data_IF_032129395971
#
_entry.id   IF_032129395971
#
_cell.length_a   1.000
_cell.length_b   1.000
_cell.length_c   1.000
_cell.angle_alpha   90.00
_cell.angle_beta   90.00
_cell.angle_gamma   90.00
#
_symmetry.space_group_name_H-M   'P 1'
#
loop_
_entity.id
_entity.type
_entity.pdbx_description
1 polymer ?
#
# COMPACT_ATOMS: atom_id res chain seq x y z
N UNK A 1 31.49 -1.25 -17.49
CA UNK A 1 30.75 -0.90 -18.08
C UNK A 1 29.51 -2.11 -18.16
N UNK A 2 28.63 -1.95 -17.16
CA UNK A 2 27.32 -2.56 -16.93
C UNK A 2 26.06 -2.24 -16.97
N UNK A 3 25.61 -1.70 -18.30
CA UNK A 3 24.53 -0.94 -18.05
C UNK A 3 22.57 -1.50 -18.26
N UNK A 4 22.39 -1.83 -16.97
CA UNK A 4 20.81 -1.79 -17.41
C UNK A 4 20.00 -2.38 -17.92
N UNK A 5 19.75 -4.08 -18.05
CA UNK A 5 18.92 -4.55 -18.52
C UNK A 5 17.57 -4.83 -17.78
N UNK A 6 17.37 -4.21 -16.99
CA UNK A 6 15.82 -3.97 -15.70
C UNK A 6 14.75 -3.43 -16.44
N UNK A 7 14.82 -3.22 -17.38
CA UNK A 7 13.60 -2.65 -18.20
C UNK A 7 12.47 -3.22 -18.32
N UNK A 8 12.80 -4.83 -18.87
CA UNK A 8 11.89 -5.09 -20.17
C UNK A 8 11.03 -6.15 -19.23
N UNK A 9 11.23 -6.47 -18.00
CA UNK A 9 10.31 -7.79 -17.09
C UNK A 9 9.12 -6.83 -16.55
N UNK A 10 9.14 -5.45 -16.28
CA UNK A 10 7.52 -5.05 -16.02
C UNK A 10 6.31 -4.92 -16.73
N UNK A 11 6.42 -4.96 -17.87
CA UNK A 11 5.16 -4.56 -18.79
C UNK A 11 4.79 -5.96 -19.27
N UNK A 12 5.06 -7.36 -18.97
CA UNK A 12 3.95 -8.86 -19.03
C UNK A 12 3.05 -9.27 -17.97
N UNK A 13 3.33 -7.73 -16.60
CA UNK A 13 3.05 -8.54 -15.15
C UNK A 13 1.57 -8.52 -15.04
N UNK A 14 0.83 -7.94 -16.33
CA UNK A 14 -0.78 -7.39 -15.86
C UNK A 14 -1.84 -8.51 -16.29
N UNK A 15 -1.36 -9.45 -16.93
CA UNK A 15 -2.73 -10.53 -17.75
C UNK A 15 -2.45 -12.22 -16.71
N UNK A 16 -1.62 -12.29 -15.99
CA UNK A 16 -1.82 -14.00 -14.99
C UNK A 16 -2.54 -14.01 -14.04
N UNK A 17 -3.92 -13.90 -14.11
CA UNK A 17 -4.44 -14.15 -12.62
C UNK A 17 -4.43 -15.69 -12.16
N UNK A 18 -3.15 -15.69 -11.32
CA UNK A 18 -3.65 -16.74 -10.70
C UNK A 18 -4.32 -16.73 -9.27
N UNK A 19 -5.51 -17.30 -9.17
CA UNK A 19 -6.11 -16.69 -7.72
C UNK A 19 -6.22 -17.41 -6.33
N UNK A 20 -4.69 -16.91 -5.52
CA UNK A 20 -4.77 -17.26 -4.52
C UNK A 20 -5.70 -17.23 -3.09
N UNK A 21 -6.24 -18.18 -2.97
CA UNK A 21 -7.41 -18.48 -2.12
C UNK A 21 -6.65 -17.93 -0.42
N UNK A 22 -5.75 -16.76 -0.38
CA UNK A 22 -5.53 -16.43 0.78
C UNK A 22 -7.18 -16.58 2.17
N UNK A 23 -6.95 -17.38 2.78
CA UNK A 23 -8.05 -17.08 4.01
C UNK A 23 -7.24 -16.54 5.08
N UNK A 24 -7.26 -14.93 5.18
CA UNK A 24 -7.26 -14.21 5.62
C UNK A 24 -8.12 -14.24 6.99
N UNK A 25 -7.92 -14.62 8.07
CA UNK A 25 -8.98 -14.74 9.42
C UNK A 25 -8.95 -13.27 9.92
N UNK A 26 -10.06 -12.84 10.51
CA UNK A 26 -9.79 -11.47 10.26
C UNK A 26 -8.80 -11.73 11.72
N UNK A 27 -8.49 -10.32 11.70
CA UNK A 27 -7.53 -10.26 12.95
C UNK A 27 -8.74 -9.71 14.14
N UNK A 28 -8.26 -10.98 15.15
CA UNK A 28 -9.06 -11.19 16.66
C UNK A 28 -9.44 -10.08 16.97
N UNK A 29 -9.80 -8.91 17.24
CA UNK A 29 -9.64 -7.52 18.27
C UNK A 29 -9.52 -8.18 19.37
N UNK A 30 -8.36 -8.64 20.25
CA UNK A 30 -7.88 -9.27 21.35
C UNK A 30 -8.36 -7.53 21.75
N UNK A 31 -9.62 -7.97 23.32
CA UNK A 31 -9.47 -6.32 23.56
C UNK A 31 -8.37 -5.93 24.36
N UNK A 32 -7.15 -5.81 24.43
CA UNK A 32 -6.84 -5.32 25.29
C UNK A 32 -6.43 -4.05 25.19
N UNK A 33 -6.89 -3.32 26.31
CA UNK A 33 -7.07 -1.60 26.34
C UNK A 33 -5.89 -1.55 26.86
N UNK A 34 -4.85 -0.75 26.33
CA UNK A 34 -3.63 -0.27 26.07
C UNK A 34 -3.67 1.46 25.33
N UNK A 35 -4.81 2.02 25.81
CA UNK A 35 -4.95 3.51 25.04
C UNK A 35 -3.45 4.08 25.20
N UNK A 36 -2.79 3.99 24.18
CA UNK A 36 -1.55 4.90 23.82
C UNK A 36 -1.53 6.00 23.04
N UNK A 37 -2.96 5.81 22.04
CA UNK A 37 -3.16 6.78 20.98
C UNK A 37 -2.21 6.06 19.75
N UNK A 38 -1.56 5.41 19.84
CA UNK A 38 -0.48 4.92 18.99
C UNK A 38 -1.04 4.55 17.32
N UNK A 39 -2.57 3.81 18.02
CA UNK A 39 -3.54 3.41 16.17
C UNK A 39 -3.91 4.44 16.10
N UNK A 40 -4.64 5.69 16.50
CA UNK A 40 -5.13 6.76 16.04
C UNK A 40 -3.93 7.83 14.85
N UNK A 41 -3.06 7.81 15.70
CA UNK A 41 -2.08 8.44 15.16
C UNK A 41 -1.50 7.45 13.94
N UNK A 42 -1.17 6.61 13.35
CA UNK A 42 -0.80 5.68 12.39
C UNK A 42 -2.06 6.27 11.44
N UNK A 43 -3.56 5.66 11.87
CA UNK A 43 -4.58 6.04 10.82
C UNK A 43 -3.90 7.49 10.50
N UNK A 44 -4.19 8.33 11.04
CA UNK A 44 -3.88 10.27 10.92
C UNK A 44 -2.30 9.97 9.63
N UNK A 45 -1.53 9.15 9.83
CA UNK A 45 -0.16 9.14 9.02
C UNK A 45 -0.67 9.00 7.43
N UNK A 46 -1.30 8.12 7.78
CA UNK A 46 -1.94 6.79 6.99
C UNK A 46 -2.30 7.55 5.88
N UNK A 47 -3.87 8.35 6.15
CA UNK A 47 -5.06 9.07 5.28
C UNK A 47 -3.82 10.78 4.96
N UNK A 48 -2.94 11.18 5.44
CA UNK A 48 -1.88 12.20 5.05
C UNK A 48 -0.85 11.21 4.16
N UNK A 49 -0.48 10.25 4.42
CA UNK A 49 -0.06 9.90 2.93
C UNK A 49 -0.86 9.49 2.01
N UNK A 50 -2.10 8.94 1.87
CA UNK A 50 -3.03 9.05 0.93
C UNK A 50 -3.35 9.84 0.44
N UNK A 51 -3.40 11.29 0.87
CA UNK A 51 -3.82 12.46 0.36
C UNK A 51 -3.30 12.90 -0.54
N UNK A 52 -1.65 13.08 0.03
CA UNK A 52 -0.18 13.42 -0.33
C UNK A 52 -0.01 12.55 -2.10
N UNK A 53 -0.05 11.20 -2.04
CA UNK A 53 0.07 10.31 -2.96
C UNK A 53 -0.92 10.19 -4.01
N UNK A 54 -2.34 10.92 -3.86
CA UNK A 54 -3.20 11.60 -5.29
C UNK A 54 -3.55 12.37 -5.58
N UNK A 55 -3.27 13.39 -4.43
CA UNK A 55 -2.96 14.86 -4.61
C UNK A 55 -1.72 15.57 -4.84
N UNK A 56 -0.47 15.50 -3.80
CA UNK A 56 0.48 16.19 -3.72
C UNK A 56 1.47 15.56 -4.07
N UNK A 57 2.73 15.96 -4.36
CA UNK A 57 4.11 16.02 -5.17
C UNK A 57 4.74 14.53 -4.46
N UNK A 58 5.02 13.75 -5.30
CA UNK A 58 5.52 12.14 -4.99
C UNK A 58 6.86 12.48 -4.44
N UNK A 59 7.71 13.23 -4.41
CA UNK A 59 8.78 13.58 -3.60
C UNK A 59 8.47 13.72 -1.88
N UNK A 60 7.46 14.26 -1.70
CA UNK A 60 6.41 14.09 0.05
C UNK A 60 6.11 13.15 0.38
N UNK A 61 6.08 11.86 -0.38
CA UNK A 61 5.10 10.70 -0.20
C UNK A 61 6.63 9.78 0.47
N UNK A 62 7.63 10.04 0.05
CA UNK A 62 9.31 9.04 0.93
C UNK A 62 8.82 9.47 2.08
N UNK A 63 8.65 10.84 2.28
CA UNK A 63 8.80 11.44 4.00
C UNK A 63 8.13 10.47 5.25
N UNK A 64 6.88 9.93 4.65
CA UNK A 64 6.43 8.79 5.30
C UNK A 64 7.04 7.41 4.98
N UNK A 65 7.67 6.97 4.15
CA UNK A 65 8.36 6.00 4.21
C UNK A 65 9.85 5.54 4.61
N UNK A 66 10.40 4.27 5.04
CA UNK A 66 11.41 4.04 4.91
C UNK A 66 12.49 4.35 3.60
N UNK A 67 13.77 3.87 3.86
CA UNK A 67 14.76 4.01 2.30
C UNK A 67 13.93 2.73 1.40
N UNK A 68 14.00 1.61 2.41
CA UNK A 68 13.44 0.48 1.49
C UNK A 68 12.49 -0.26 1.98
N UNK A 69 11.44 -0.17 1.10
CA UNK A 69 9.70 -0.42 1.14
C UNK A 69 9.32 -2.27 0.40
N UNK A 70 9.17 -2.85 1.10
CA UNK A 70 8.90 -4.17 0.66
C UNK A 70 7.40 -4.02 -0.13
N UNK A 71 7.07 -4.12 -1.53
CA UNK A 71 5.36 -4.21 -2.00
C UNK A 71 5.10 -5.87 -2.73
N UNK A 72 4.13 -6.09 -1.89
CA UNK A 72 3.63 -7.50 -2.22
C UNK A 72 1.83 -7.40 -2.95
N UNK A 73 2.11 -7.89 -4.10
CA UNK A 73 1.07 -7.63 -5.28
C UNK A 73 0.76 -8.89 -6.34
N UNK A 74 -0.20 -9.72 -5.89
CA UNK A 74 -0.64 -10.84 -6.79
C UNK A 74 0.80 -12.45 -6.75
N UNK A 75 1.26 -12.14 -5.58
CA UNK A 75 2.42 -13.51 -5.32
C UNK A 75 3.41 -12.74 -5.98
N UNK A 76 3.92 -11.79 -6.28
CA UNK A 76 4.73 -10.94 -6.83
C UNK A 76 5.57 -9.79 -5.63
N UNK A 77 6.63 -10.23 -5.05
CA UNK A 77 7.50 -9.31 -4.65
C UNK A 77 8.16 -8.29 -4.86
N UNK A 78 8.45 -7.01 -4.50
CA UNK A 78 9.52 -5.98 -4.74
C UNK A 78 9.84 -5.40 -3.95
N UNK A 79 11.33 -5.62 -3.30
CA UNK A 79 12.14 -4.89 -2.60
C UNK A 79 12.28 -3.30 -3.27
N UNK A 80 12.33 -2.48 -3.17
CA UNK A 80 13.48 -0.78 -3.29
C UNK A 80 14.87 -0.97 -1.97
N UNK A 81 15.20 -0.64 -2.38
CA UNK A 81 16.67 -0.76 -1.91
C UNK A 81 16.84 1.21 -1.39
N UNK A 82 16.38 2.04 -2.13
CA UNK A 82 16.87 3.20 -1.79
C UNK A 82 15.22 4.13 -2.19
N UNK A 83 15.54 5.23 -1.96
CA UNK A 83 14.72 6.40 -1.74
C UNK A 83 14.39 6.55 -3.57
N UNK A 84 15.29 6.63 -4.40
CA UNK A 84 15.41 6.91 -5.78
C UNK A 84 14.32 6.03 -6.33
N UNK A 85 14.77 4.38 -6.42
CA UNK A 85 14.10 3.04 -6.44
C UNK A 85 12.84 3.35 -6.19
N UNK A 86 12.45 3.37 -4.84
CA UNK A 86 11.23 3.99 -4.27
C UNK A 86 10.67 4.96 -5.48
N UNK A 87 10.86 6.07 -5.32
CA UNK A 87 10.23 7.08 -6.44
C UNK A 87 10.16 6.78 -8.01
N UNK A 88 11.10 6.03 -8.41
CA UNK A 88 10.43 5.69 -9.57
C UNK A 88 9.61 4.65 -9.89
N UNK A 89 9.16 4.05 -8.52
CA UNK A 89 8.35 2.78 -8.41
C UNK A 89 6.35 4.12 -8.44
N UNK A 90 7.09 4.57 -7.50
CA UNK A 90 5.79 5.18 -7.28
C UNK A 90 5.21 6.27 -8.26
N UNK A 91 6.44 7.26 -9.23
CA UNK A 91 5.47 7.63 -10.59
C UNK A 91 5.50 6.32 -11.49
N UNK A 92 6.17 5.18 -11.81
CA UNK A 92 5.46 4.41 -12.81
C UNK A 92 4.19 4.07 -12.35
N UNK A 93 3.77 3.55 -11.33
CA UNK A 93 2.54 3.35 -10.45
C UNK A 93 1.39 4.59 -10.83
N UNK A 94 1.64 6.01 -10.22
CA UNK A 94 0.89 7.14 -11.00
C UNK A 94 0.72 7.40 -12.43
N UNK A 95 1.78 6.86 -13.20
CA UNK A 95 2.02 7.32 -14.82
C UNK A 95 0.64 6.00 -14.79
N UNK A 96 0.86 4.85 -14.56
CA UNK A 96 0.00 3.36 -15.21
C UNK A 96 -1.52 3.68 -14.57
N UNK A 97 -2.03 4.35 -13.31
CA UNK A 97 -3.29 4.83 -13.04
C UNK A 97 -3.68 6.13 -14.19
N UNK A 98 -3.03 7.34 -14.07
CA UNK A 98 -3.30 8.17 -15.30
C UNK A 98 -3.69 7.46 -16.84
N UNK A 99 -2.65 6.62 -17.16
CA UNK A 99 -2.80 5.90 -18.58
C UNK A 99 -4.22 4.78 -18.48
N UNK A 100 -4.71 3.94 -17.49
CA UNK A 100 -5.93 3.98 -17.31
C UNK A 100 -6.98 4.38 -16.96
N UNK A 101 -6.64 5.85 -17.33
CA UNK A 101 -7.91 6.92 -16.26
C UNK A 101 -8.69 6.27 -14.99
N UNK A 102 -8.09 5.72 -14.21
CA UNK A 102 -8.42 5.59 -12.81
C UNK A 102 -8.17 6.17 -11.88
N UNK A 103 -8.90 6.22 -10.77
CA UNK A 103 -8.61 6.61 -9.57
C UNK A 103 -8.64 5.47 -8.10
N UNK A 104 -8.61 6.25 -7.62
CA UNK A 104 -8.63 4.94 -6.13
C UNK A 104 -9.68 5.49 -4.93
N UNK A 105 -10.65 5.38 -4.78
CA UNK A 105 -11.17 5.71 -3.26
C UNK A 105 -11.64 4.05 -2.52
N UNK A 106 -11.30 4.90 -1.20
CA UNK A 106 -10.97 3.83 0.08
C UNK A 106 -12.59 3.61 0.59
N UNK A 107 -12.91 2.61 0.64
CA UNK A 107 -13.98 1.89 1.37
C UNK A 107 -14.26 1.68 2.51
N UNK A 108 -12.99 1.26 3.47
CA UNK A 108 -12.68 0.74 4.69
C UNK A 108 -11.62 0.80 5.11
N UNK A 109 -11.64 1.85 6.42
CA UNK A 109 -10.34 1.78 6.84
C UNK A 109 -9.83 1.21 8.57
N UNK A 110 -9.26 0.56 8.94
CA UNK A 110 -9.02 0.22 10.02
C UNK A 110 -7.24 -0.52 11.02
N UNK A 111 -7.22 0.05 11.86
CA UNK A 111 -5.88 -0.23 12.46
C UNK A 111 -5.96 -1.26 13.38
N UNK A 112 -4.42 -1.64 13.62
CA UNK A 112 -4.22 -2.48 14.86
C UNK A 112 -3.31 -2.74 15.03
N UNK A 113 -2.37 -3.00 16.22
CA UNK A 113 -1.28 -3.40 16.11
C UNK A 113 -1.09 -4.67 16.26
N UNK A 114 0.17 -5.19 15.59
CA UNK A 114 0.62 -6.99 15.21
C UNK A 114 1.50 -7.59 16.28
N UNK A 115 2.42 -6.86 16.60
CA UNK A 115 3.37 -7.30 17.58
C UNK A 115 4.32 -6.34 18.62
N UNK A 116 4.75 -6.56 19.87
CA UNK A 116 4.99 -5.01 20.46
C UNK A 116 4.78 -4.06 20.46
N UNK A 117 5.45 -2.94 20.52
CA UNK A 117 4.33 -1.51 20.48
C UNK A 117 5.10 -0.88 19.26
N UNK A 118 6.40 -1.60 18.34
CA UNK A 118 6.81 -1.17 17.03
C UNK A 118 6.06 -1.43 15.56
N UNK A 119 5.21 -2.13 15.86
CA UNK A 119 4.34 -2.09 14.31
C UNK A 119 2.64 -2.39 14.23
N UNK A 120 2.42 -1.06 13.64
CA UNK A 120 1.14 -1.40 13.53
C UNK A 120 0.89 -1.46 12.01
N UNK A 121 -0.04 -2.01 11.53
CA UNK A 121 -0.90 -2.42 10.42
C UNK A 121 -2.48 -1.25 10.03
N UNK A 122 -1.87 -0.35 9.02
CA UNK A 122 -3.64 -0.21 8.72
C UNK A 122 -4.40 -1.10 7.23
N UNK A 123 -5.07 -1.45 7.40
CA UNK A 123 -6.18 -2.32 7.13
C UNK A 123 -7.09 -1.84 5.91
N UNK A 124 -7.13 -1.73 4.85
CA UNK A 124 -8.01 -0.70 4.24
C UNK A 124 -8.47 -1.76 2.77
N UNK A 125 -9.68 -1.46 2.82
CA UNK A 125 -10.62 -1.92 1.28
C UNK A 125 -10.57 -0.67 0.81
N UNK A 126 -10.67 -0.88 -1.00
CA UNK A 126 -9.95 0.29 -2.03
C UNK A 126 -10.74 -0.20 -3.04
N UNK A 127 -11.26 0.42 -3.77
CA UNK A 127 -11.59 0.55 -5.29
C UNK A 127 -11.00 1.14 -5.89
N UNK A 128 -10.95 0.57 -6.91
CA UNK A 128 -10.56 1.14 -8.23
C UNK A 128 -11.46 1.56 -8.96
N UNK A 129 -11.78 2.89 -9.40
CA UNK A 129 -12.62 3.68 -10.00
C UNK A 129 -12.34 4.02 -11.61
N UNK A 130 -13.28 3.74 -12.95
CA UNK A 130 -13.11 4.52 -13.93
C UNK A 130 -13.67 6.00 -13.66
N UNK A 131 -12.72 6.83 -14.28
CA UNK A 131 -12.81 8.35 -14.39
C UNK A 131 -13.81 8.50 -15.38
N UNK A 132 -13.96 8.06 -16.38
CA UNK A 132 -14.99 7.99 -17.20
C UNK A 132 -16.43 8.01 -17.19
N UNK A 133 -16.69 6.76 -16.19
CA UNK A 133 -18.28 6.17 -16.08
C UNK A 133 -18.22 6.45 -14.13
N UNK A 134 -17.52 6.64 -13.54
CA UNK A 134 -17.72 6.54 -12.07
C UNK A 134 -17.83 5.18 -11.64
N UNK A 135 -17.74 4.13 -12.43
CA UNK A 135 -18.02 2.86 -12.05
C UNK A 135 -16.69 1.91 -11.32
N UNK A 136 -16.97 1.15 -10.25
CA UNK A 136 -16.15 0.81 -9.92
C UNK A 136 -15.60 -0.81 -10.53
N UNK A 137 -14.89 -0.72 -10.83
CA UNK A 137 -13.59 -1.50 -12.18
C UNK A 137 -13.15 -3.08 -11.29
N UNK A 138 -12.97 -2.69 -10.09
CA UNK A 138 -11.99 -3.61 -8.80
C UNK A 138 -12.09 -3.05 -7.41
N UNK A 139 -11.83 -4.09 -6.72
CA UNK A 139 -11.92 -4.00 -4.96
C UNK A 139 -10.61 -4.53 -4.64
N UNK A 140 -9.77 -4.13 -3.90
CA UNK A 140 -8.84 -4.89 -3.26
C UNK A 140 -8.67 -4.74 -1.51
N UNK A 141 -8.36 -5.58 -0.86
CA UNK A 141 -7.86 -5.00 0.28
C UNK A 141 -5.76 -5.30 0.48
N UNK A 142 -6.00 -3.94 0.92
CA UNK A 142 -4.35 -3.77 0.78
C UNK A 142 -3.82 -3.21 2.64
N UNK A 143 -2.97 -3.59 3.10
CA UNK A 143 -2.18 -3.75 4.57
C UNK A 143 -0.96 -2.83 4.49
N UNK A 144 -0.95 -1.71 5.00
CA UNK A 144 0.17 -0.87 5.33
C UNK A 144 0.77 -1.03 6.19
N UNK A 145 2.08 -1.36 6.74
CA UNK A 145 3.04 -1.84 7.33
C UNK A 145 3.48 -0.88 7.93
N UNK A 146 3.65 -0.21 9.14
CA UNK A 146 4.05 0.85 9.98
C UNK A 146 5.02 0.73 11.10
N UNK A 147 6.59 0.80 10.96
CA UNK A 147 7.22 1.00 12.12
C UNK A 147 7.55 2.02 12.88
N UNK A 148 7.75 2.13 14.20
CA UNK A 148 7.64 2.98 14.95
C UNK A 148 9.36 3.20 14.98
N UNK A 149 10.16 4.06 14.62
CA UNK A 149 11.34 4.39 15.15
C UNK A 149 11.60 5.65 15.96
N UNK A 150 12.48 4.74 16.81
CA UNK A 150 13.14 5.71 17.96
C UNK A 150 12.77 7.46 17.76
N UNK A 151 13.35 7.83 16.86
CA UNK A 151 13.83 9.76 16.10
C UNK A 151 13.11 9.45 15.51
N UNK A 152 12.50 8.97 14.43
CA UNK A 152 11.65 9.59 13.01
C UNK A 152 10.05 9.42 12.91
N UNK A 153 9.93 8.47 14.24
CA UNK A 153 8.14 8.18 14.49
C UNK A 153 7.65 7.19 13.46
N UNK A 154 6.54 7.24 13.33
CA UNK A 154 6.65 5.95 12.11
C UNK A 154 6.44 6.10 10.73
N UNK A 155 6.60 5.04 10.21
CA UNK A 155 7.88 5.12 8.85
C UNK A 155 6.80 3.61 8.13
N UNK A 156 6.04 3.71 7.10
CA UNK A 156 5.61 2.61 5.92
C UNK A 156 6.73 2.08 5.47
N UNK A 157 6.81 0.48 5.97
CA UNK A 157 8.03 0.08 5.12
C UNK A 157 7.72 -1.64 4.20
N UNK A 158 6.07 -2.20 4.81
CA UNK A 158 5.51 -2.99 3.89
C UNK A 158 4.69 -2.19 3.14
N UNK A 159 3.76 -3.22 2.08
CA UNK A 159 2.42 -2.98 1.53
C UNK A 159 2.09 -4.30 1.28
N UNK A 160 1.19 -4.72 1.23
CA UNK A 160 0.86 -6.22 0.51
C UNK A 160 -0.37 -5.87 0.24
N UNK A 161 -1.35 -6.24 -0.81
CA UNK A 161 -2.16 -6.25 -1.77
C UNK A 161 -2.82 -7.16 -2.47
N UNK A 162 -4.52 -7.53 -1.66
CA UNK A 162 -4.54 -8.85 -2.22
C UNK A 162 -6.30 -8.23 -3.34
N UNK A 163 -6.27 -8.69 -4.44
CA UNK A 163 -8.02 -9.05 -5.01
C UNK A 163 -8.85 -8.91 -3.89
N UNK A 164 -10.00 -8.44 -3.92
CA UNK A 164 -10.52 -9.01 -3.44
C UNK A 164 -11.94 -10.05 -4.54
N UNK A 165 -12.13 -11.47 -4.14
CA UNK A 165 -12.76 -11.76 -5.33
C UNK A 165 -14.76 -11.77 -4.55
N UNK A 166 -15.18 -10.54 -5.81
CA UNK A 166 -16.25 -10.84 -5.54
C UNK A 166 -16.79 -12.33 -5.26
N UNK A 167 -17.72 -13.00 -4.36
CA UNK A 167 -18.54 -14.14 -4.51
C UNK A 167 -19.49 -13.29 -5.14
N UNK A 168 -20.34 -13.82 -6.57
CA UNK A 168 -21.38 -13.56 -6.81
C UNK A 168 -22.14 -14.75 -6.90
#
# INVERSE_FOLDING_TARGET
MGKMKFVICMVLFLNNCATLKIKLNPINQSNAESDDGSDEQVEKIWLEYFDILNNGELKDVLSFMKPSVIFTFNNQTIKTEDHDQLFLLLKQWKENQKKKDIYIKNHSISSGKVADDFITIVDVIQGEYSNKTNELIKEKRTFYYFHRLKIKGWKLYMITSAALENEL
#
